data_IF_753609038579
#
_entry.id   IF_753609038579
#
_cell.length_a   1.000
_cell.length_b   1.000
_cell.length_c   1.000
_cell.angle_alpha   90.00
_cell.angle_beta   90.00
_cell.angle_gamma   90.00
#
_symmetry.space_group_name_H-M   'P 1'
#
loop_
_entity.id
_entity.type
_entity.pdbx_description
1 polymer ?
#
# COMPACT_ATOMS: atom_id res chain seq x y z
N UNK A 1 -8.09 -16.25 -14.66
CA UNK A 1 -8.63 -17.67 -14.46
C UNK A 1 -8.02 -18.21 -12.75
N UNK A 2 -9.01 -18.28 -12.21
CA UNK A 2 -9.00 -18.67 -10.35
C UNK A 2 -7.96 -19.54 -10.23
N UNK A 3 -7.29 -19.38 -8.88
CA UNK A 3 -6.99 -20.75 -8.74
C UNK A 3 -7.37 -21.80 -8.20
N UNK A 4 -7.59 -22.40 -8.97
CA UNK A 4 -8.56 -23.36 -8.93
C UNK A 4 -8.58 -23.86 -7.94
N UNK A 5 -7.07 -24.90 -7.49
CA UNK A 5 -6.56 -25.57 -6.42
C UNK A 5 -7.10 -24.59 -4.88
N UNK A 6 -7.17 -23.66 -4.87
CA UNK A 6 -7.16 -23.03 -3.13
C UNK A 6 -8.54 -22.64 -3.22
N UNK A 7 -9.30 -22.67 -3.81
CA UNK A 7 -10.99 -22.60 -3.82
C UNK A 7 -11.53 -24.39 -3.42
N UNK A 8 -10.62 -25.19 -4.41
CA UNK A 8 -11.00 -26.82 -3.93
C UNK A 8 -10.64 -26.99 -2.38
N UNK A 9 -9.17 -26.55 -1.82
CA UNK A 9 -8.37 -26.27 -0.51
C UNK A 9 -10.11 -26.18 0.01
N UNK A 10 -10.08 -24.84 0.17
CA UNK A 10 -11.46 -24.21 0.82
C UNK A 10 -12.94 -24.98 1.01
N UNK A 11 -13.16 -25.53 0.37
CA UNK A 11 -14.31 -26.44 -0.14
C UNK A 11 -14.07 -27.54 0.75
N UNK A 12 -12.54 -28.17 0.52
CA UNK A 12 -12.51 -29.52 1.06
C UNK A 12 -12.30 -29.35 2.32
N UNK A 13 -11.64 -28.17 2.94
CA UNK A 13 -11.79 -27.74 4.56
C UNK A 13 -13.30 -28.07 4.74
N UNK A 14 -14.34 -27.13 4.56
CA UNK A 14 -15.55 -26.70 4.65
C UNK A 14 -16.05 -28.32 4.67
N UNK A 15 -15.92 -28.90 4.09
CA UNK A 15 -16.77 -30.40 3.85
C UNK A 15 -15.94 -31.59 5.05
N UNK A 16 -14.44 -30.88 5.55
CA UNK A 16 -13.67 -31.68 6.47
C UNK A 16 -14.74 -32.26 7.69
N UNK A 17 -14.76 -34.18 7.93
CA UNK A 17 -15.86 -34.42 8.85
C UNK A 17 -15.12 -33.76 10.20
N UNK A 18 -13.32 -34.01 10.14
CA UNK A 18 -12.86 -33.61 11.36
C UNK A 18 -12.63 -32.36 11.72
N UNK A 19 -11.99 -31.00 10.77
CA UNK A 19 -12.27 -29.72 10.81
C UNK A 19 -13.76 -28.93 10.45
N UNK A 20 -14.39 -29.18 9.63
CA UNK A 20 -15.86 -28.63 9.35
C UNK A 20 -16.54 -28.31 10.28
N UNK A 21 -16.98 -29.36 10.67
CA UNK A 21 -17.90 -29.52 12.23
C UNK A 21 -17.57 -28.66 13.28
N UNK A 22 -16.75 -28.01 13.61
CA UNK A 22 -15.92 -27.22 14.49
C UNK A 22 -16.21 -25.90 14.16
N UNK A 23 -16.06 -25.06 12.64
CA UNK A 23 -16.05 -23.91 12.37
C UNK A 23 -17.64 -23.63 12.82
N UNK A 24 -17.82 -22.46 13.31
CA UNK A 24 -18.80 -22.06 13.93
C UNK A 24 -19.05 -20.45 13.02
N UNK A 25 -18.40 -20.51 11.81
CA UNK A 25 -18.87 -19.11 11.34
C UNK A 25 -17.78 -18.95 9.89
N UNK A 26 -18.22 -19.01 9.03
CA UNK A 26 -17.61 -18.55 7.59
C UNK A 26 -17.90 -17.24 7.16
N UNK A 27 -16.94 -16.14 6.96
CA UNK A 27 -17.02 -15.05 6.58
C UNK A 27 -16.26 -14.85 5.23
N UNK A 28 -16.91 -14.32 4.00
CA UNK A 28 -16.52 -13.96 2.71
C UNK A 28 -16.31 -12.87 2.69
N UNK A 29 -15.14 -12.14 2.41
CA UNK A 29 -15.18 -10.78 1.95
C UNK A 29 -14.72 -10.52 0.69
N UNK A 30 -15.73 -10.05 0.04
CA UNK A 30 -15.79 -9.03 -1.20
C UNK A 30 -14.50 -8.64 -1.70
N UNK A 31 -13.66 -9.08 -3.27
CA UNK A 31 -12.85 -8.58 -3.71
C UNK A 31 -13.09 -6.91 -4.08
N UNK A 32 -12.34 -5.83 -3.67
CA UNK A 32 -12.59 -4.82 -3.91
C UNK A 32 -11.20 -4.35 -4.93
N UNK A 33 -12.34 -3.61 -6.28
CA UNK A 33 -11.18 -3.16 -7.33
C UNK A 33 -10.37 -1.94 -6.73
N UNK A 34 -9.23 -2.30 -7.34
CA UNK A 34 -8.33 -1.01 -7.26
C UNK A 34 -8.82 0.47 -7.43
N UNK A 35 -8.87 1.27 -7.07
CA UNK A 35 -9.19 3.26 -7.11
C UNK A 35 -7.53 3.50 -7.23
N UNK A 36 -7.29 4.38 -8.77
CA UNK A 36 -6.29 4.58 -9.03
C UNK A 36 -6.37 6.33 -9.25
N UNK A 37 -4.92 6.95 -8.84
CA UNK A 37 -5.38 8.33 -9.46
C UNK A 37 -3.80 8.41 -10.18
N UNK A 38 -3.80 9.52 -10.53
CA UNK A 38 -2.60 9.91 -11.34
C UNK A 38 -1.19 10.21 -10.42
N UNK A 39 -0.36 10.84 -10.73
CA UNK A 39 0.95 10.84 -10.14
C UNK A 39 0.78 12.06 -9.84
N UNK A 40 1.08 12.77 -8.37
CA UNK A 40 0.97 14.30 -7.67
C UNK A 40 1.90 15.05 -8.81
N UNK A 41 1.32 16.49 -8.73
CA UNK A 41 1.90 17.19 -9.86
C UNK A 41 3.55 17.47 -9.10
N UNK A 42 3.97 18.12 -9.57
CA UNK A 42 5.39 18.94 -9.00
C UNK A 42 6.55 17.95 -8.33
N UNK A 43 6.08 16.33 -8.58
CA UNK A 43 7.51 15.81 -8.38
C UNK A 43 8.74 15.83 -9.15
N UNK A 44 9.69 15.66 -8.47
CA UNK A 44 11.34 15.79 -8.84
C UNK A 44 11.34 15.03 -10.12
N UNK A 45 11.82 14.82 -11.28
CA UNK A 45 12.07 13.75 -12.50
C UNK A 45 12.32 12.38 -11.76
N UNK A 46 13.53 12.75 -11.38
CA UNK A 46 14.31 11.48 -10.61
C UNK A 46 13.18 10.72 -10.07
N UNK A 47 12.32 11.07 -9.10
CA UNK A 47 10.94 10.24 -8.94
C UNK A 47 10.24 9.75 -9.92
N UNK A 48 9.78 10.30 -10.33
CA UNK A 48 9.00 10.02 -11.64
C UNK A 48 9.81 8.85 -12.11
N UNK A 49 11.12 9.02 -13.23
CA UNK A 49 11.79 7.87 -13.50
C UNK A 49 12.00 6.20 -12.68
N UNK A 50 12.63 6.87 -11.57
CA UNK A 50 12.12 5.55 -10.08
C UNK A 50 10.92 5.20 -10.34
N UNK A 51 9.81 5.44 -10.44
CA UNK A 51 8.39 4.76 -10.13
C UNK A 51 8.12 4.54 -11.44
N UNK A 52 8.85 4.71 -12.57
CA UNK A 52 8.46 4.52 -13.67
C UNK A 52 9.22 2.82 -14.15
N UNK A 53 10.44 2.94 -13.46
CA UNK A 53 11.32 1.87 -13.73
C UNK A 53 11.01 0.77 -12.74
N UNK A 54 10.31 0.77 -11.64
CA UNK A 54 9.44 0.04 -10.48
C UNK A 54 8.13 -0.19 -11.17
N UNK A 55 7.58 -0.37 -12.85
CA UNK A 55 6.48 -0.37 -13.56
C UNK A 55 5.32 0.32 -12.61
N UNK A 56 5.61 1.54 -11.91
CA UNK A 56 4.48 2.26 -11.39
C UNK A 56 4.01 3.59 -12.23
N UNK A 57 3.11 3.42 -13.01
CA UNK A 57 2.52 4.76 -13.61
C UNK A 57 1.80 5.41 -13.35
N UNK A 58 1.07 4.85 -12.20
CA UNK A 58 -0.54 5.37 -11.42
C UNK A 58 -0.02 4.82 -10.06
N UNK A 59 -0.62 5.85 -9.10
CA UNK A 59 -0.64 5.46 -7.86
C UNK A 59 -2.11 5.07 -7.35
N UNK A 60 -2.62 4.55 -6.27
CA UNK A 60 -3.56 4.22 -5.49
C UNK A 60 -3.89 5.22 -4.99
N UNK A 61 -5.30 5.87 -5.19
CA UNK A 61 -5.68 7.17 -4.79
C UNK A 61 -5.82 7.63 -3.54
N UNK A 62 -5.43 6.89 -2.76
CA UNK A 62 -4.85 7.22 -1.07
C UNK A 62 -3.89 7.61 -1.12
N UNK A 63 -2.75 6.64 -2.09
CA UNK A 63 -1.63 7.29 -2.03
C UNK A 63 -1.31 8.87 -2.50
N UNK A 64 -1.70 8.86 -3.78
CA UNK A 64 -1.68 10.38 -4.27
C UNK A 64 -2.47 11.50 -3.70
N UNK A 65 -3.52 11.33 -3.10
CA UNK A 65 -3.65 12.28 -2.25
C UNK A 65 -3.49 12.43 -0.64
N UNK A 66 -3.11 11.57 -0.40
CA UNK A 66 -1.68 12.00 0.43
C UNK A 66 -0.47 12.39 0.33
N UNK A 67 0.03 12.01 -0.39
CA UNK A 67 1.44 12.64 -0.96
C UNK A 67 0.94 14.29 -1.12
N UNK A 68 -0.13 14.61 -1.82
CA UNK A 68 -0.71 16.17 -2.06
C UNK A 68 -0.63 16.97 -1.16
N UNK A 69 -1.15 16.19 -0.06
CA UNK A 69 -1.35 17.01 1.41
C UNK A 69 -0.27 16.95 2.04
N UNK A 70 0.69 16.50 1.72
CA UNK A 70 1.99 16.75 2.73
C UNK A 70 2.79 17.71 1.73
N UNK A 71 2.63 17.73 0.33
CA UNK A 71 3.19 18.40 -0.30
C UNK A 71 2.98 20.18 -0.20
N UNK A 72 1.78 20.02 0.35
CA UNK A 72 1.09 21.40 1.05
C UNK A 72 1.34 21.57 2.28
N UNK A 73 1.91 21.06 2.69
CA UNK A 73 2.18 21.04 4.22
C UNK A 73 1.34 20.70 5.38
N UNK A 74 0.72 19.62 4.94
CA UNK A 74 -0.47 18.96 6.05
C UNK A 74 0.35 17.69 6.61
N UNK A 75 -0.02 17.87 7.82
CA UNK A 75 0.25 16.48 8.25
C UNK A 75 -0.90 15.31 8.32
N UNK A 76 -0.42 13.82 7.91
CA UNK A 76 -1.83 12.77 7.89
C UNK A 76 -1.53 11.73 8.50
N UNK A 77 -2.35 10.99 9.05
CA UNK A 77 -2.85 9.31 9.36
C UNK A 77 -3.80 8.91 8.10
N UNK A 78 -2.32 7.71 7.81
CA UNK A 78 -2.93 6.97 6.75
C UNK A 78 -3.47 5.60 6.84
N UNK A 79 -4.70 5.39 7.32
CA UNK A 79 -5.54 4.35 7.91
C UNK A 79 -5.87 3.32 6.32
N UNK A 80 -5.20 2.70 6.22
CA UNK A 80 -4.99 1.69 5.20
C UNK A 80 -4.68 0.13 5.26
N UNK A 81 -5.33 -0.86 4.86
CA UNK A 81 -4.72 -2.52 5.26
C UNK A 81 -3.91 -2.72 4.78
N UNK A 82 -3.23 -3.90 5.70
CA UNK A 82 -1.60 -3.98 5.15
C UNK A 82 -1.65 -4.77 3.47
N UNK A 83 0.05 -4.55 3.06
CA UNK A 83 0.24 -4.38 1.92
C UNK A 83 -0.62 -3.34 1.09
N UNK A 84 -1.28 -2.78 1.62
CA UNK A 84 -1.67 -1.32 0.36
C UNK A 84 -0.51 -0.50 0.07
N UNK A 85 0.57 -0.38 -0.49
CA UNK A 85 1.43 0.10 0.01
C UNK A 85 2.10 1.64 0.22
N UNK A 86 1.79 1.63 2.05
CA UNK A 86 2.14 2.89 2.79
C UNK A 86 3.24 3.12 2.87
N UNK A 87 4.33 2.89 2.44
CA UNK A 87 6.06 2.80 2.32
C UNK A 87 5.94 4.06 1.11
N UNK A 88 4.91 4.31 0.03
CA UNK A 88 4.96 4.91 -0.99
C UNK A 88 4.66 6.86 -0.84
N UNK A 89 3.64 6.13 0.37
CA UNK A 89 3.06 7.53 0.99
C UNK A 89 4.08 8.62 1.65
N UNK A 90 5.27 8.26 2.57
CA UNK A 90 5.95 8.78 3.21
C UNK A 90 7.61 8.64 2.79
N UNK A 91 8.29 7.64 1.85
CA UNK A 91 9.15 8.05 0.61
C UNK A 91 8.65 9.13 -0.20
N UNK A 92 8.14 9.03 -1.19
CA UNK A 92 7.97 10.04 -1.99
C UNK A 92 8.11 11.59 -1.71
N UNK A 93 7.57 11.87 -0.16
CA UNK A 93 7.46 13.35 0.02
C UNK A 93 9.07 13.70 0.58
N UNK A 94 9.85 12.39 1.25
CA UNK A 94 10.95 12.56 2.22
C UNK A 94 12.18 12.57 0.61
N UNK A 95 11.67 11.96 -0.34
CA UNK A 95 12.98 12.11 -1.16
C UNK A 95 12.76 13.82 -2.18
N UNK A 96 11.31 13.89 -2.22
CA UNK A 96 11.26 14.93 -2.84
C UNK A 96 11.64 16.10 -1.87
N UNK A 97 11.81 16.40 -0.15
CA UNK A 97 12.35 17.40 0.95
C UNK A 97 13.25 17.56 -0.04
N UNK A 98 14.30 16.11 0.22
CA UNK A 98 15.47 15.79 0.08
C UNK A 98 16.47 16.24 -1.32
N UNK A 99 15.46 15.86 -2.40
CA UNK A 99 15.86 16.45 -3.94
C UNK A 99 15.70 18.05 -3.84
N UNK A 100 14.84 18.66 -3.12
CA UNK A 100 14.26 19.88 -3.10
C UNK A 100 15.50 20.99 -1.99
N UNK A 101 15.88 20.39 -1.17
CA UNK A 101 16.72 21.10 -0.41
C UNK A 101 17.69 19.88 0.37
N UNK A 102 18.99 19.94 0.24
CA UNK A 102 19.75 18.37 0.18
C UNK A 102 20.50 18.70 1.81
N UNK A 103 20.13 19.88 2.64
CA UNK A 103 20.15 19.95 3.75
C UNK A 103 19.24 19.11 5.30
N UNK A 104 17.89 19.03 4.57
CA UNK A 104 17.07 18.10 4.95
C UNK A 104 17.45 16.81 5.38
N UNK A 105 16.44 16.40 6.65
CA UNK A 105 16.53 15.52 7.39
C UNK A 105 15.06 14.81 7.45
N UNK A 106 14.49 13.47 8.04
CA UNK A 106 13.60 12.92 8.11
C UNK A 106 13.64 11.52 9.29
N UNK A 107 12.53 11.72 10.18
CA UNK A 107 12.84 10.55 11.01
C UNK A 107 11.91 9.90 10.71
N UNK A 108 11.97 8.53 10.63
CA UNK A 108 11.36 7.38 10.35
C UNK A 108 10.81 6.66 11.99
N UNK A 109 9.93 6.15 12.32
CA UNK A 109 9.34 6.20 14.07
C UNK A 109 9.01 4.42 13.42
N UNK A 110 9.72 3.65 13.75
CA UNK A 110 9.24 2.15 13.58
C UNK A 110 8.76 2.04 15.15
N UNK A 111 7.79 0.79 15.00
CA UNK A 111 7.62 0.17 16.79
C UNK A 111 8.52 -1.25 17.21
N UNK A 112 9.22 -1.77 16.28
CA UNK A 112 10.11 -2.92 16.29
C UNK A 112 11.36 -2.63 15.25
N UNK A 113 12.67 -2.95 15.83
CA UNK A 113 13.61 -2.86 15.30
C UNK A 113 14.41 -3.73 13.71
N UNK A 114 12.75 -4.66 13.56
CA UNK A 114 13.14 -5.54 12.48
C UNK A 114 12.64 -5.03 11.14
N UNK A 115 12.19 -3.66 11.37
CA UNK A 115 11.28 -3.04 10.28
C UNK A 115 11.77 -1.78 9.73
N UNK A 116 13.14 -1.39 10.55
CA UNK A 116 13.86 -0.39 10.41
C UNK A 116 15.25 -1.15 9.47
#
# INVERSE_FOLDING_TARGET
MGNSEVEDYIAALKSSRKFGIQIVCHKTIEPVPADYAPLPGGLHPGIEESLKKAKISRLYLHQSRAIELVQRGKDVVVATPTASGKSLVYHIPTLQRYLDERDSRALYMFPLKALA
#
